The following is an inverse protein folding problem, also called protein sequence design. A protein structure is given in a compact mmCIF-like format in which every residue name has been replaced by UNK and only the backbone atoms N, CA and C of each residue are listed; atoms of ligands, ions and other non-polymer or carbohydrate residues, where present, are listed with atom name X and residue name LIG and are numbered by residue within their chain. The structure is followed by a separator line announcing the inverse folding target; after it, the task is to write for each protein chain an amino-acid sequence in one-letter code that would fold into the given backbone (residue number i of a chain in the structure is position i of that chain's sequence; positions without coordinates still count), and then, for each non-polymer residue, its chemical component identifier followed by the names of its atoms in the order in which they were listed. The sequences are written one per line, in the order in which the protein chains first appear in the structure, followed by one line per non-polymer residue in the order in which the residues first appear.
data_IF_557188370403
#
_entry.id   IF_557188370403
#
_cell.length_a   1.000
_cell.length_b   1.000
_cell.length_c   1.000
_cell.angle_alpha   90.00
_cell.angle_beta   90.00
_cell.angle_gamma   90.00
#
_symmetry.space_group_name_H-M   'P 1'
#
loop_
_entity.id
_entity.type
_entity.pdbx_description
1 polymer ?
#
# COMPACT_ATOMS: atom_id res chain seq x y z
N UNK A 1 17.08 -23.63 -27.39
CA UNK A 1 17.16 -23.35 -25.77
C UNK A 1 18.46 -22.31 -25.33
N UNK A 2 17.73 -21.16 -25.85
CA UNK A 2 18.46 -19.69 -25.44
C UNK A 2 18.08 -19.34 -24.58
N UNK A 3 18.77 -18.66 -23.45
CA UNK A 3 18.38 -18.25 -22.23
C UNK A 3 18.68 -16.63 -22.57
N UNK A 4 17.48 -15.98 -23.11
CA UNK A 4 17.44 -14.59 -22.93
C UNK A 4 17.74 -13.57 -21.50
N UNK A 5 19.30 -13.22 -21.92
CA UNK A 5 20.08 -12.62 -20.40
C UNK A 5 18.44 -11.63 -19.57
N UNK A 6 18.80 -11.68 -18.79
CA UNK A 6 17.68 -10.49 -17.84
C UNK A 6 18.67 -8.86 -18.05
N UNK A 7 17.92 -7.88 -18.61
CA UNK A 7 18.53 -6.74 -19.09
C UNK A 7 19.41 -6.16 -17.60
N UNK A 8 20.18 -6.23 -17.55
CA UNK A 8 20.65 -5.07 -16.24
C UNK A 8 20.48 -3.91 -15.62
N UNK A 9 20.46 -3.87 -14.19
CA UNK A 9 19.25 -2.74 -14.15
C UNK A 9 20.64 -1.39 -13.98
N UNK A 10 19.77 -0.29 -15.13
CA UNK A 10 20.29 0.43 -15.62
C UNK A 10 20.37 1.87 -14.65
N UNK A 11 21.11 2.54 -14.50
CA UNK A 11 21.24 3.69 -13.84
C UNK A 11 19.86 4.87 -14.53
N UNK A 12 18.92 4.65 -13.52
CA UNK A 12 17.61 5.40 -14.16
C UNK A 12 17.65 6.87 -13.25
N UNK A 13 18.54 7.65 -14.38
CA UNK A 13 18.25 8.85 -14.07
C UNK A 13 16.96 9.87 -14.50
N UNK A 14 16.57 11.04 -13.20
CA UNK A 14 15.58 11.65 -13.50
C UNK A 14 15.52 12.28 -15.31
N UNK A 15 14.73 11.71 -16.21
CA UNK A 15 14.27 12.30 -17.29
C UNK A 15 13.25 13.21 -17.32
N UNK A 16 12.62 12.58 -16.56
CA UNK A 16 10.99 13.21 -16.72
C UNK A 16 10.63 13.56 -15.02
N UNK A 17 9.61 14.54 -14.55
CA UNK A 17 9.47 15.13 -13.58
C UNK A 17 8.69 13.77 -13.27
N UNK A 18 7.93 13.66 -11.74
CA UNK A 18 7.35 12.51 -10.80
C UNK A 18 5.89 12.89 -11.35
N UNK A 19 5.63 11.80 -12.30
CA UNK A 19 4.03 11.57 -12.42
C UNK A 19 3.13 10.78 -11.74
N UNK A 20 3.73 10.81 -10.37
CA UNK A 20 2.93 10.00 -9.11
C UNK A 20 1.70 10.99 -8.90
N UNK A 21 0.46 10.46 -9.61
CA UNK A 21 -0.87 11.11 -9.29
C UNK A 21 -0.98 11.26 -7.95
N UNK A 22 -1.21 12.77 -7.68
CA UNK A 22 -1.87 12.98 -5.96
C UNK A 22 -2.99 13.84 -6.67
N UNK A 23 -3.91 14.33 -5.35
CA UNK A 23 -5.07 15.16 -5.39
C UNK A 23 -4.95 16.33 -6.08
N UNK A 24 -3.87 17.34 -6.04
CA UNK A 24 -3.29 18.50 -6.69
C UNK A 24 -2.70 18.26 -8.04
N UNK A 25 -2.30 16.74 -8.17
CA UNK A 25 -1.44 16.87 -9.68
C UNK A 25 -1.92 15.05 -10.34
N UNK A 26 -3.37 15.24 -10.65
CA UNK A 26 -4.12 14.30 -10.82
C UNK A 26 -3.80 13.94 -12.74
N UNK A 27 -3.74 12.18 -12.95
CA UNK A 27 -3.20 12.21 -14.38
C UNK A 27 -4.30 12.02 -14.90
N UNK A 28 -4.47 12.62 -16.07
CA UNK A 28 -5.82 12.22 -17.21
C UNK A 28 -5.79 11.16 -17.55
N UNK A 29 -6.20 10.07 -17.13
CA UNK A 29 -6.36 8.70 -17.89
C UNK A 29 -6.94 8.48 -18.41
N UNK A 30 -8.14 7.72 -19.37
CA UNK A 30 -8.33 7.97 -20.55
C UNK A 30 -10.09 7.43 -20.22
N UNK A 31 -10.24 6.81 -18.90
CA UNK A 31 -11.51 7.36 -17.94
C UNK A 31 -11.97 8.48 -17.24
N UNK A 32 -10.72 9.64 -17.22
CA UNK A 32 -11.04 10.94 -16.90
C UNK A 32 -9.82 11.20 -15.74
N UNK A 33 -9.83 12.16 -14.99
CA UNK A 33 -9.07 12.34 -14.27
C UNK A 33 -8.68 11.28 -13.02
N UNK A 34 -7.63 11.29 -12.21
CA UNK A 34 -7.30 10.22 -11.82
C UNK A 34 -6.55 10.88 -10.01
N UNK A 35 -7.48 10.70 -8.94
CA UNK A 35 -6.76 11.18 -7.63
C UNK A 35 -6.28 10.35 -6.93
N UNK A 36 -5.31 9.81 -6.09
CA UNK A 36 -5.07 8.68 -4.96
C UNK A 36 -4.53 9.66 -4.32
N UNK A 37 -5.38 9.02 -3.09
CA UNK A 37 -5.15 9.61 -1.30
C UNK A 37 -4.69 8.44 -0.73
N UNK A 38 -3.43 9.44 0.01
CA UNK A 38 -2.36 8.59 0.55
C UNK A 38 -2.95 8.73 2.20
N UNK A 39 -2.68 6.96 2.41
CA UNK A 39 -3.05 6.66 4.34
C UNK A 39 -1.42 6.04 4.59
N UNK A 40 -1.07 6.80 5.21
CA UNK A 40 -0.04 6.24 6.36
C UNK A 40 -0.62 5.50 7.00
N UNK A 41 -0.08 4.26 6.69
CA UNK A 41 -0.41 2.79 7.06
C UNK A 41 -1.72 2.14 7.01
N UNK A 42 -2.12 2.96 5.76
CA UNK A 42 -3.91 2.39 5.51
C UNK A 42 -4.76 2.96 5.98
N UNK A 43 -4.89 3.99 7.13
CA UNK A 43 -5.20 4.41 8.05
C UNK A 43 -6.21 5.40 7.57
N UNK A 44 -7.73 5.48 7.76
CA UNK A 44 -8.90 6.18 7.74
C UNK A 44 -9.69 6.09 8.56
N UNK A 45 -10.25 7.31 9.43
CA UNK A 45 -11.45 7.84 10.34
C UNK A 45 -12.60 7.45 8.95
N UNK A 46 -13.55 7.17 10.01
CA UNK A 46 -15.08 7.17 9.10
C UNK A 46 -15.47 7.85 8.95
N UNK A 47 -15.25 9.15 9.12
CA UNK A 47 -15.90 10.49 9.00
C UNK A 47 -14.95 10.80 7.45
N UNK A 48 -13.94 10.83 7.60
CA UNK A 48 -12.95 10.51 6.20
C UNK A 48 -13.33 9.44 5.17
N UNK A 49 -13.74 8.39 5.75
CA UNK A 49 -14.25 7.51 4.73
C UNK A 49 -15.59 7.83 3.93
N UNK A 50 -16.34 8.49 5.06
CA UNK A 50 -17.79 8.95 4.53
C UNK A 50 -17.91 9.85 3.68
N UNK A 51 -16.82 11.27 4.26
CA UNK A 51 -16.50 12.06 2.24
C UNK A 51 -15.98 11.69 1.70
N UNK A 52 -15.14 10.39 1.64
CA UNK A 52 -14.49 10.23 0.10
C UNK A 52 -15.47 9.63 -0.55
N UNK A 53 -16.77 8.73 -0.12
CA UNK A 53 -17.45 7.82 -0.36
C UNK A 53 -18.87 8.84 -1.33
N UNK A 54 -18.71 10.09 -0.48
CA UNK A 54 -19.61 10.88 -1.49
C UNK A 54 -18.42 11.69 -2.05
N UNK A 55 -18.02 12.22 -2.18
CA UNK A 55 -16.93 12.59 -3.33
C UNK A 55 -17.04 11.29 -4.56
N UNK A 56 -16.79 10.75 -4.55
CA UNK A 56 -16.20 9.31 -5.28
C UNK A 56 -18.13 9.05 -5.64
N UNK A 57 -18.96 9.25 -5.20
CA UNK A 57 -20.52 9.17 -6.25
C UNK A 57 -20.93 10.24 -6.24
N UNK A 58 -20.50 11.79 -6.34
CA UNK A 58 -20.73 12.93 -6.80
C UNK A 58 -19.98 13.19 -8.51
N UNK A 59 -18.42 12.93 -7.77
CA UNK A 59 -17.58 13.71 -8.48
C UNK A 59 -17.10 12.79 -9.36
N UNK A 60 -16.67 11.39 -9.42
CA UNK A 60 -16.35 10.88 -9.85
C UNK A 60 -16.98 9.40 -10.52
N UNK A 61 -16.51 7.77 -10.67
CA UNK A 61 -16.93 6.74 -11.12
C UNK A 61 -18.07 6.26 -10.14
N UNK A 62 -17.94 6.54 -8.78
CA UNK A 62 -18.72 5.46 -7.80
C UNK A 62 -17.91 4.95 -7.10
N UNK A 63 -16.87 4.73 -6.95
CA UNK A 63 -15.72 3.73 -6.94
C UNK A 63 -14.71 4.37 -5.71
N UNK A 64 -14.26 4.00 -4.74
CA UNK A 64 -12.90 3.74 -4.16
C UNK A 64 -12.00 2.92 -4.18
N UNK A 65 -10.92 2.55 -5.21
CA UNK A 65 -9.93 1.68 -5.75
C UNK A 65 -9.15 1.47 -4.43
N UNK A 66 -8.95 -0.11 -4.07
CA UNK A 66 -7.96 -0.36 -3.19
C UNK A 66 -6.66 -0.29 -3.72
N UNK A 67 -5.77 0.09 -3.27
CA UNK A 67 -4.07 0.49 -4.09
C UNK A 67 -3.43 -1.03 -2.93
N UNK A 68 -2.42 -1.57 -4.13
CA UNK A 68 -1.09 -2.24 -3.25
C UNK A 68 0.09 -1.75 -2.50
N UNK A 69 -0.81 -0.24 -1.93
CA UNK A 69 0.43 0.19 -0.74
C UNK A 69 -1.24 0.88 0.55
N UNK A 70 -2.00 0.15 0.47
CA UNK A 70 -2.89 0.36 1.39
C UNK A 70 -3.73 1.81 1.20
N UNK A 71 -3.43 2.76 -0.10
CA UNK A 71 -3.86 4.16 -0.28
C UNK A 71 -5.16 3.50 -0.65
N UNK A 72 -5.64 4.79 -1.52
CA UNK A 72 -7.45 4.22 -1.89
C UNK A 72 -7.04 5.46 -3.53
N UNK A 73 -7.92 5.65 -4.16
CA UNK A 73 -7.38 6.01 -5.66
C UNK A 73 -9.30 6.49 -6.54
N UNK A 74 -9.44 7.33 -6.57
CA UNK A 74 -10.48 7.99 -7.50
C UNK A 74 -10.36 8.00 -8.79
N UNK A 75 -11.05 7.37 -9.44
CA UNK A 75 -11.00 7.37 -11.16
C UNK A 75 -12.39 8.06 -11.66
N UNK A 76 -12.24 8.53 -12.93
CA UNK A 76 -13.13 8.96 -13.98
C UNK A 76 -13.75 10.32 -13.07
N UNK A 77 -13.00 11.31 -12.12
CA UNK A 77 -12.91 12.63 -11.73
C UNK A 77 -13.54 13.60 -12.83
N UNK A 78 -14.83 14.21 -12.91
CA UNK A 78 -15.38 15.06 -13.07
C UNK A 78 -15.53 16.43 -13.19
N UNK A 79 -15.01 16.56 -11.64
CA UNK A 79 -14.62 17.28 -11.04
C UNK A 79 -13.57 17.45 -10.04
N UNK A 80 -12.50 17.83 -10.59
CA UNK A 80 -10.81 17.73 -9.76
C UNK A 80 -11.05 18.87 -8.46
N UNK A 81 -11.45 20.15 -8.74
CA UNK A 81 -11.49 20.78 -7.97
C UNK A 81 -12.04 20.46 -6.62
N UNK A 82 -13.57 19.90 -7.02
CA UNK A 82 -14.66 19.70 -5.78
C UNK A 82 -14.31 18.40 -4.84
N UNK A 83 -12.73 17.18 -5.59
CA UNK A 83 -12.65 16.28 -5.11
C UNK A 83 -11.12 16.65 -4.39
N UNK A 84 -10.20 17.47 -4.43
CA UNK A 84 -9.35 18.30 -3.75
C UNK A 84 -9.85 18.71 -2.64
N UNK A 85 -11.05 19.73 -2.79
CA UNK A 85 -11.73 20.45 -1.09
C UNK A 85 -12.32 19.80 -0.79
N UNK A 86 -12.63 18.28 -1.12
CA UNK A 86 -13.00 17.01 -0.05
C UNK A 86 -12.32 16.46 0.80
N UNK A 87 -11.48 16.07 0.09
CA UNK A 87 -9.97 15.67 0.74
C UNK A 87 -9.14 16.18 1.84
N UNK A 88 -9.12 17.57 0.99
CA UNK A 88 -8.44 18.46 2.25
C UNK A 88 -9.30 19.11 3.35
N UNK A 89 -10.66 19.00 2.91
CA UNK A 89 -11.46 19.66 3.95
C UNK A 89 -11.85 18.52 5.16
N UNK A 90 -11.43 17.24 4.99
CA UNK A 90 -11.55 16.02 5.50
C UNK A 90 -10.23 15.85 6.07
N UNK A 91 -8.91 16.32 5.66
CA UNK A 91 -7.85 16.32 6.40
C UNK A 91 -6.70 15.27 6.03
N UNK A 92 -7.26 14.76 5.05
CA UNK A 92 -6.63 13.41 4.12
C UNK A 92 -4.93 13.99 3.34
N UNK A 93 -4.94 15.15 2.83
CA UNK A 93 -4.21 16.10 2.36
C UNK A 93 -3.93 17.41 2.94
N UNK A 94 -2.70 17.76 2.75
CA UNK A 94 -2.45 19.21 3.47
C UNK A 94 -3.26 19.77 1.91
N UNK A 95 -3.51 21.13 2.44
CA UNK A 95 -3.84 22.29 1.59
C UNK A 95 -2.44 23.09 0.35
N UNK A 96 -1.43 22.30 0.06
CA UNK A 96 -0.21 22.69 -0.40
C UNK A 96 0.31 21.05 -0.88
N UNK A 97 0.68 21.64 -2.65
CA UNK A 97 1.22 20.13 -3.78
C UNK A 97 1.66 19.48 -2.63
N UNK A 98 2.47 19.12 -1.85
CA UNK A 98 3.45 18.07 -0.95
C UNK A 98 2.11 16.93 -0.62
N UNK A 99 1.28 16.48 -1.18
CA UNK A 99 0.91 15.01 -0.74
C UNK A 99 1.67 14.13 -1.33
N UNK A 100 2.68 14.41 -2.08
CA UNK A 100 3.67 12.98 -3.10
C UNK A 100 4.15 12.09 -1.92
N UNK A 101 4.75 12.55 -0.92
CA UNK A 101 5.67 12.00 -0.15
C UNK A 101 5.54 11.07 1.06
N UNK A 102 3.69 10.97 1.25
CA UNK A 102 3.17 9.61 2.35
C UNK A 102 2.62 8.61 1.87
N UNK A 103 4.11 7.89 1.37
CA UNK A 103 3.55 6.57 0.92
C UNK A 103 4.63 5.75 2.38
N UNK A 104 3.64 5.51 3.13
CA UNK A 104 3.93 4.76 4.86
C UNK A 104 3.22 3.76 4.65
N UNK A 105 3.84 2.51 4.35
CA UNK A 105 3.49 1.29 4.62
C UNK A 105 3.91 0.83 6.23
N UNK A 106 2.82 -0.26 6.99
CA UNK A 106 2.74 -0.47 8.33
C UNK A 106 1.97 -1.47 8.57
N UNK A 107 2.26 -2.72 9.46
CA UNK A 107 2.21 -3.66 9.85
C UNK A 107 0.30 -3.63 10.11
N UNK A 108 -0.23 -3.73 9.27
CA UNK A 108 -2.01 -3.77 9.72
C UNK A 108 -2.96 -4.41 10.63
N UNK A 109 -2.12 -4.74 11.43
CA UNK A 109 -2.54 -5.46 12.70
C UNK A 109 -2.02 -4.70 13.86
N UNK A 110 -0.86 -3.99 13.99
CA UNK A 110 -0.38 -3.60 14.77
C UNK A 110 -0.81 -2.61 15.86
N UNK A 111 -0.79 -2.94 17.15
CA UNK A 111 -1.07 -2.31 18.23
C UNK A 111 -2.67 -2.87 18.93
N UNK A 112 -3.26 -4.14 18.03
CA UNK A 112 -4.00 -4.78 18.26
C UNK A 112 -4.48 -6.66 17.95
N UNK A 113 -3.10 -7.10 17.55
CA UNK A 113 -3.17 -8.60 17.47
C UNK A 113 -1.76 -8.73 17.36
N UNK A 114 -1.19 -8.93 18.66
CA UNK A 114 0.08 -9.22 18.40
C UNK A 114 1.06 -8.21 18.14
N UNK A 115 2.71 -8.32 17.67
CA UNK A 115 3.71 -7.59 17.55
C UNK A 115 4.04 -6.76 18.43
N UNK A 116 5.46 -6.54 18.73
CA UNK A 116 6.40 -6.29 19.55
C UNK A 116 5.68 -4.96 19.93
N UNK A 117 5.57 -3.84 19.13
CA UNK A 117 4.85 -2.84 19.25
C UNK A 117 3.93 -2.43 18.71
N UNK A 118 2.77 -1.21 19.30
CA UNK A 118 2.09 -0.46 18.48
C UNK A 118 3.00 0.50 18.06
N UNK A 119 3.22 0.63 16.17
CA UNK A 119 3.70 1.37 15.58
C UNK A 119 2.92 2.53 14.82
N UNK A 120 1.90 2.50 15.78
CA UNK A 120 0.80 3.78 15.17
C UNK A 120 1.49 5.11 15.68
N UNK A 121 2.10 5.14 17.18
CA UNK A 121 2.73 6.87 17.55
C UNK A 121 4.20 6.77 16.77
N UNK A 122 4.59 5.86 16.50
CA UNK A 122 6.03 5.86 15.15
C UNK A 122 5.53 6.16 13.90
N UNK A 123 4.38 5.62 13.49
CA UNK A 123 4.17 5.96 12.48
C UNK A 123 3.23 7.89 12.10
N UNK A 124 2.68 8.22 12.78
CA UNK A 124 2.20 9.45 13.06
C UNK A 124 3.32 10.66 13.26
N UNK A 125 4.86 10.16 13.97
CA UNK A 125 5.69 11.06 14.01
C UNK A 125 6.63 10.94 12.50
N UNK A 126 6.40 9.83 11.74
CA UNK A 126 7.09 9.84 10.59
C UNK A 126 6.57 10.84 10.01
N UNK A 127 5.31 10.40 9.65
CA UNK A 127 4.28 11.64 8.66
C UNK A 127 4.17 12.91 9.30
N UNK A 128 4.49 13.12 10.45
CA UNK A 128 4.41 15.09 10.80
C UNK A 128 5.95 15.28 10.19
N UNK A 129 7.20 14.13 10.74
CA UNK A 129 8.12 15.05 10.41
C UNK A 129 8.41 15.16 8.69
N UNK A 130 7.86 14.11 7.80
CA UNK A 130 8.04 14.05 5.97
C UNK A 130 6.98 15.31 5.71
N UNK A 131 6.30 16.10 6.68
CA UNK A 131 5.00 17.10 6.24
C UNK A 131 5.88 18.15 6.88
N UNK A 132 6.36 18.57 8.06
CA UNK A 132 7.26 19.36 8.09
C UNK A 132 8.54 20.05 7.59
N UNK A 133 9.17 18.61 6.82
CA UNK A 133 10.24 18.83 6.03
C UNK A 133 10.03 18.95 4.90
N UNK A 134 10.85 20.66 4.41
CA UNK A 134 11.22 21.03 3.61
C UNK A 134 11.65 20.44 2.21
N UNK A 135 12.91 19.58 2.65
CA UNK A 135 13.83 18.75 1.52
C UNK A 135 12.86 17.27 1.26
N UNK A 136 11.87 17.16 2.18
CA UNK A 136 10.81 15.91 1.55
C UNK A 136 10.11 16.19 0.44
N UNK A 137 10.43 16.93 -0.16
CA UNK A 137 9.63 17.23 -1.71
C UNK A 137 10.56 16.93 -2.31
N UNK A 138 12.24 16.78 -2.41
CA UNK A 138 13.01 15.74 -3.25
C UNK A 138 12.75 14.86 -3.44
N UNK A 139 12.21 14.05 -2.08
CA UNK A 139 11.86 12.35 -2.50
C UNK A 139 11.12 12.10 -3.54
N UNK A 140 11.33 11.03 -4.11
CA UNK A 140 10.31 10.81 -5.04
C UNK A 140 8.96 10.11 -4.26
N UNK A 141 7.81 10.93 -4.87
CA UNK A 141 6.58 9.61 -4.89
C UNK A 141 6.35 8.50 -5.12
N UNK A 142 7.49 7.48 -5.51
CA UNK A 142 7.59 6.26 -5.53
C UNK A 142 8.36 5.73 -4.08
N UNK A 143 9.18 6.76 -4.19
CA UNK A 143 9.56 5.77 -2.65
C UNK A 143 8.69 5.97 -1.38
N UNK A 144 9.01 4.77 -0.91
CA UNK A 144 8.15 3.52 0.26
C UNK A 144 8.75 3.39 1.78
N UNK A 145 8.29 4.15 2.90
CA UNK A 145 8.63 4.01 3.95
C UNK A 145 7.77 2.66 4.49
N UNK A 146 8.71 2.09 5.85
CA UNK A 146 8.06 0.93 6.33
C UNK A 146 8.08 1.00 7.44
N UNK A 147 6.99 0.64 8.20
CA UNK A 147 6.82 0.57 9.79
C UNK A 147 6.59 -1.20 10.04
N UNK A 148 7.63 -1.87 10.33
CA UNK A 148 6.89 -3.27 10.87
C UNK A 148 7.23 -3.47 12.33
N UNK A 149 5.97 -3.32 12.53
CA UNK A 149 5.78 -3.63 14.45
C UNK A 149 5.97 -5.27 14.80
N UNK A 150 7.68 -5.76 14.12
CA UNK A 150 8.45 -6.95 14.82
C UNK A 150 7.76 -8.40 14.30
N UNK A 151 6.62 -8.42 13.35
CA UNK A 151 6.11 -9.71 12.92
C UNK A 151 6.36 -9.75 11.31
N UNK A 152 7.60 -8.77 11.25
CA UNK A 152 7.90 -9.32 9.57
C UNK A 152 7.06 -9.43 8.22
N UNK A 153 5.78 -8.21 8.55
CA UNK A 153 4.95 -8.15 7.51
C UNK A 153 4.94 -7.46 6.19
N UNK A 154 5.64 -6.27 6.96
CA UNK A 154 6.23 -4.89 6.00
C UNK A 154 7.61 -5.43 5.46
N UNK A 155 8.55 -5.73 6.22
CA UNK A 155 10.09 -6.46 6.05
C UNK A 155 9.92 -7.00 4.62
N UNK A 156 9.52 -8.13 4.65
CA UNK A 156 9.16 -8.42 3.29
C UNK A 156 8.85 -7.65 1.79
N UNK A 157 8.25 -6.77 1.94
CA UNK A 157 7.71 -5.91 0.99
C UNK A 157 8.61 -5.24 0.54
N UNK A 158 10.06 -5.19 0.86
CA UNK A 158 11.15 -4.19 0.22
C UNK A 158 10.82 -2.85 0.03
N UNK A 159 10.38 -2.36 0.90
CA UNK A 159 10.38 -0.49 1.28
C UNK A 159 11.50 -0.12 1.43
N UNK A 160 12.07 1.01 0.69
CA UNK A 160 13.50 1.56 0.77
C UNK A 160 13.93 2.15 2.12
N UNK A 161 13.42 2.44 2.48
CA UNK A 161 13.25 2.72 4.18
C UNK A 161 12.56 2.19 5.06
N UNK A 162 12.96 0.87 6.10
CA UNK A 162 11.94 0.18 6.39
C UNK A 162 12.56 0.00 8.25
N UNK A 163 11.87 0.20 9.52
CA UNK A 163 11.54 0.01 10.18
C UNK A 163 11.44 -1.19 10.84
N UNK A 164 12.23 -1.97 11.54
CA UNK A 164 11.51 -3.41 11.96
C UNK A 164 11.82 -3.39 13.84
N UNK A 165 10.52 -3.36 14.67
CA UNK A 165 10.68 -3.61 15.59
C UNK A 165 11.54 -4.42 16.12
N UNK A 166 12.19 -4.42 17.30
CA UNK A 166 12.87 -5.40 17.80
C UNK A 166 12.66 -5.51 19.58
N UNK A 167 12.34 -4.19 20.18
CA UNK A 167 12.12 -4.04 21.28
C UNK A 167 10.88 -3.08 21.73
N UNK A 168 10.22 -3.45 22.41
CA UNK A 168 9.24 -2.43 23.47
C UNK A 168 9.50 -1.62 24.33
N UNK A 169 10.30 -1.80 25.24
CA UNK A 169 10.81 -1.39 26.44
C UNK A 169 12.69 -1.17 26.25
N UNK A 170 13.42 -0.39 26.16
CA UNK A 170 12.92 0.55 25.19
C UNK A 170 12.45 0.46 23.90
N UNK A 171 11.80 1.21 22.92
CA UNK A 171 11.54 0.85 21.71
C UNK A 171 12.55 1.19 21.23
N UNK A 172 13.09 0.08 20.06
CA UNK A 172 14.17 -0.47 19.18
C UNK A 172 13.99 -0.76 18.06
N UNK A 173 14.42 -0.25 16.99
CA UNK A 173 14.24 -1.09 15.75
C UNK A 173 15.28 -1.27 14.81
N UNK A 174 15.52 -2.16 14.08
CA UNK A 174 16.74 -2.09 12.76
C UNK A 174 16.23 -1.39 11.72
N UNK A 175 16.94 -0.80 11.31
CA UNK A 175 16.71 -0.11 10.17
C UNK A 175 17.26 -0.76 8.61
N UNK A 176 16.34 -1.17 7.96
CA UNK A 176 16.89 -1.48 6.77
C UNK A 176 16.88 -0.80 5.52
N UNK A 177 17.50 -0.75 4.62
CA UNK A 177 17.95 -0.07 3.43
C UNK A 177 17.50 -0.84 2.31
N UNK A 178 16.66 -0.65 1.21
CA UNK A 178 16.10 -1.75 0.55
C UNK A 178 16.10 -3.09 0.74
N UNK A 179 15.85 -3.31 2.45
CA UNK A 179 15.52 -4.65 2.19
C UNK A 179 16.98 -5.73 3.31
N UNK A 180 17.66 -4.44 3.26
CA UNK A 180 19.34 -5.35 4.23
C UNK A 180 19.09 -4.55 5.22
N UNK A 181 19.46 -4.94 6.13
CA UNK A 181 19.50 -4.40 7.78
C UNK A 181 20.73 -3.83 7.93
N UNK A 182 20.91 -2.50 8.25
CA UNK A 182 22.02 -1.97 8.20
C UNK A 182 22.51 -0.93 9.57
N UNK A 183 21.72 -1.02 10.62
CA UNK A 183 21.94 -1.03 12.04
C UNK A 183 20.85 -0.54 12.77
N UNK A 184 21.22 -0.61 14.10
CA UNK A 184 19.52 -0.44 15.32
C UNK A 184 19.46 1.09 15.87
N UNK A 185 18.58 1.53 16.14
CA UNK A 185 18.45 2.62 16.56
C UNK A 185 17.05 2.38 17.75
N UNK A 186 17.58 3.19 18.69
CA UNK A 186 16.14 3.50 19.91
C UNK A 186 15.65 5.00 20.05
N UNK A 187 14.14 4.35 20.09
CA UNK A 187 13.19 5.73 20.51
C UNK A 187 12.68 6.00 18.90
N UNK A 188 11.58 6.90 19.09
CA UNK A 188 10.56 7.28 18.03
C UNK A 188 11.66 7.98 17.52
N UNK A 189 12.11 9.41 17.41
CA UNK A 189 12.75 10.24 17.57
C UNK A 189 13.99 9.70 16.42
N UNK A 190 15.00 8.92 17.01
CA UNK A 190 15.81 8.56 16.54
C UNK A 190 15.51 7.50 15.05
N UNK A 191 14.57 7.02 15.49
CA UNK A 191 13.84 5.73 14.44
C UNK A 191 13.61 7.06 12.96
N UNK A 192 12.52 7.62 13.42
CA UNK A 192 12.02 9.07 12.46
C UNK A 192 13.31 9.79 11.11
N UNK A 193 14.71 9.67 12.34
CA UNK A 193 15.53 10.47 11.73
C UNK A 193 16.14 9.31 10.90
N UNK A 194 16.77 8.25 11.55
CA UNK A 194 17.09 7.09 10.69
C UNK A 194 16.21 7.28 9.55
N UNK A 195 14.63 6.52 9.32
CA UNK A 195 14.31 6.50 8.42
C UNK A 195 13.99 7.62 7.12
N UNK A 196 14.39 8.69 7.73
CA UNK A 196 14.45 10.33 6.93
C UNK A 196 16.02 10.14 6.18
N UNK A 197 16.92 10.20 7.24
CA UNK A 197 18.15 10.16 6.45
C UNK A 197 18.56 8.93 5.35
N UNK A 198 17.72 7.84 5.11
CA UNK A 198 17.74 6.93 3.95
C UNK A 198 16.67 7.71 2.42
N UNK A 199 16.32 8.38 2.78
CA UNK A 199 15.44 9.08 1.18
C UNK A 199 16.37 10.17 1.04
N UNK A 200 17.43 10.84 2.32
CA UNK A 200 18.34 11.90 2.25
C UNK A 200 19.27 11.46 1.30
N UNK A 201 19.80 10.07 1.94
CA UNK A 201 21.05 9.55 1.19
C UNK A 201 20.61 9.13 0.18
N UNK A 202 19.90 8.71 -0.23
CA UNK A 202 19.39 8.29 -1.54
C UNK A 202 19.77 9.44 -2.66
N UNK A 203 19.29 10.73 -2.43
CA UNK A 203 19.26 11.40 -2.99
C UNK A 203 20.42 12.40 -3.45
N UNK A 204 21.47 12.01 -2.44
CA UNK A 204 23.12 12.09 -1.96
C UNK A 204 23.73 11.76 -3.30
N UNK A 205 23.36 9.82 -2.89
CA UNK A 205 24.15 9.23 -3.53
C UNK A 205 24.26 8.78 -4.77
N UNK A 206 22.79 9.20 -5.28
CA UNK A 206 22.14 9.39 -7.18
C UNK A 206 20.92 10.25 -7.21
N UNK A 207 21.45 11.19 -7.25
CA UNK A 207 20.54 12.69 -7.78
C UNK A 207 19.60 12.05 -8.96
N UNK A 208 18.37 11.44 -8.59
CA UNK A 208 18.08 11.11 -9.90
C UNK A 208 17.17 9.97 -9.91
N UNK A 209 17.58 8.98 -8.61
CA UNK A 209 16.94 7.98 -8.80
C UNK A 209 15.37 7.87 -7.85
N UNK A 210 14.76 7.04 -8.24
CA UNK A 210 12.92 6.98 -7.57
C UNK A 210 13.21 5.92 -6.42
N UNK A 211 13.83 5.42 -6.39
CA UNK A 211 13.83 3.99 -5.74
C UNK A 211 15.18 3.58 -5.15
N UNK A 212 15.39 3.41 -3.54
CA UNK A 212 16.75 2.39 -3.33
C UNK A 212 17.08 0.87 -4.63
N UNK A 213 16.11 0.55 -4.70
CA UNK A 213 16.41 -0.73 -5.45
C UNK A 213 16.80 -0.48 -7.16
N UNK A 214 16.50 1.02 -7.55
CA UNK A 214 16.62 1.14 -9.15
C UNK A 214 18.33 1.74 -9.06
N UNK A 215 18.99 1.45 -7.91
CA UNK A 215 20.47 2.18 -7.89
C UNK A 215 21.52 0.46 -8.02
N UNK A 216 22.32 0.50 -8.68
CA UNK A 216 23.82 -0.20 -8.98
C UNK A 216 24.17 -0.23 -7.33
N UNK A 217 24.72 -1.74 -7.56
CA UNK A 217 25.13 -2.65 -6.05
C UNK A 217 26.02 -1.58 -5.32
N UNK A 218 27.14 -0.51 -6.22
CA UNK A 218 27.91 0.42 -5.70
C UNK A 218 27.54 1.46 -4.95
N UNK A 219 26.63 1.95 -5.45
CA UNK A 219 25.35 2.90 -4.95
C UNK A 219 24.61 2.89 -3.96
N UNK A 220 24.26 1.36 -4.02
CA UNK A 220 23.96 0.70 -3.06
C UNK A 220 24.29 0.96 -1.71
N UNK A 221 25.51 0.06 -1.63
CA UNK A 221 26.73 -0.01 -0.52
C UNK A 221 26.98 1.15 0.14
N UNK A 222 27.23 2.57 -1.05
CA UNK A 222 27.45 3.36 -0.14
C UNK A 222 26.47 4.09 0.28
N UNK A 223 25.13 4.13 0.14
CA UNK A 223 24.18 4.07 1.11
C UNK A 223 23.79 3.85 2.13
N UNK A 224 24.35 2.48 2.35
CA UNK A 224 24.07 1.58 3.13
C UNK A 224 24.89 2.01 4.58
N UNK A 225 26.12 2.28 3.95
CA UNK A 225 27.18 2.99 5.01
C UNK A 225 27.01 4.24 5.57
N UNK A 226 26.50 5.02 4.52
CA UNK A 226 26.14 6.40 4.97
C UNK A 226 25.12 6.54 6.12
N UNK A 227 24.27 5.33 6.20
CA UNK A 227 23.14 5.37 6.92
C UNK A 227 23.61 4.67 8.64
N UNK A 228 24.30 3.33 8.11
CA UNK A 228 24.46 2.72 9.18
C UNK A 228 26.22 3.30 10.08
N UNK A 229 26.55 4.58 9.55
CA UNK A 229 27.50 5.92 10.40
C UNK A 229 26.91 6.34 11.91
N UNK A 230 25.57 5.73 11.55
CA UNK A 230 24.20 6.97 12.92
C UNK A 230 24.06 5.42 13.61
N UNK A 231 23.97 4.35 13.42
CA UNK A 231 23.50 3.22 13.85
C UNK A 231 24.04 2.55 14.99
N UNK A 232 23.25 1.93 15.93
CA UNK A 232 24.13 0.55 16.89
C UNK A 232 24.43 -0.22 15.61
N UNK A 233 25.07 -1.54 15.81
CA UNK A 233 24.90 -2.93 15.38
C UNK A 233 23.62 -3.31 15.06
N UNK A 234 23.25 -3.96 14.65
CA UNK A 234 21.95 -4.82 14.29
C UNK A 234 21.80 -5.40 15.79
N UNK A 235 20.48 -5.38 16.17
CA UNK A 235 20.42 -6.71 17.11
C UNK A 235 20.38 -7.66 17.25
N UNK A 236 20.51 -8.42 16.13
CA UNK A 236 20.09 -9.91 15.47
C UNK A 236 19.49 -10.72 16.07
N UNK A 237 18.40 -11.21 15.11
CA UNK A 237 18.00 -12.64 15.41
C UNK A 237 18.27 -13.57 14.66
N UNK A 238 19.60 -14.56 15.10
CA UNK A 238 19.56 -15.70 14.41
C UNK A 238 18.67 -16.56 13.03
N UNK A 239 18.67 -16.83 12.17
CA UNK A 239 17.75 -17.30 11.59
C UNK A 239 16.78 -16.29 10.59
N UNK A 240 17.00 -16.89 8.91
CA UNK A 240 16.20 -16.00 7.86
C UNK A 240 14.73 -16.92 8.66
N UNK A 241 14.23 -16.27 9.63
CA UNK A 241 12.50 -16.54 9.83
C UNK A 241 12.23 -15.65 7.96
N UNK A 242 11.71 -17.14 7.55
CA UNK A 242 11.07 -17.69 6.31
C UNK A 242 9.64 -17.28 6.43
N UNK A 243 9.31 -16.02 6.33
CA UNK A 243 7.94 -15.65 6.57
C UNK A 243 6.84 -16.81 6.06
N UNK A 244 6.29 -17.17 7.26
CA UNK A 244 5.09 -17.79 6.29
C UNK A 244 4.02 -17.37 5.43
N UNK A 245 3.86 -17.69 4.51
CA UNK A 245 2.50 -17.39 3.68
C UNK A 245 1.53 -16.92 4.37
N UNK A 246 1.63 -15.38 3.83
CA UNK A 246 0.64 -14.61 4.62
C UNK A 246 -1.15 -14.78 3.89
N UNK A 247 -1.38 -15.49 5.10
CA UNK A 247 -2.94 -15.63 4.80
C UNK A 247 -3.64 -14.61 5.14
N UNK A 248 -4.88 -14.26 3.58
CA UNK A 248 -5.42 -13.04 4.17
C UNK A 248 -5.79 -12.67 5.54
N UNK A 249 -5.89 -11.42 5.27
CA UNK A 249 -6.34 -10.75 6.71
C UNK A 249 -8.20 -10.76 6.35
N UNK A 250 -9.02 -11.54 6.14
CA UNK A 250 -10.37 -12.11 5.72
C UNK A 250 -11.36 -12.79 6.89
N UNK A 251 -12.08 -12.61 7.42
CA UNK A 251 -12.76 -13.19 8.63
C UNK A 251 -13.10 -12.14 9.98
N UNK A 252 -13.28 -13.07 10.82
CA UNK A 252 -12.82 -12.57 12.19
C UNK A 252 -11.83 -12.63 13.10
N UNK A 253 -11.51 -12.11 13.72
CA UNK A 253 -10.10 -11.70 14.64
C UNK A 253 -10.45 -11.55 15.98
N UNK A 254 -10.31 -12.15 16.44
CA UNK A 254 -9.89 -11.66 18.24
C UNK A 254 -8.92 -10.40 18.50
N UNK A 255 -8.98 -9.23 18.99
CA UNK A 255 -7.84 -8.26 19.45
C UNK A 255 -7.42 -8.88 20.75
N UNK A 256 -6.28 -8.48 21.42
CA UNK A 256 -5.24 -8.67 22.25
C UNK A 256 -6.51 -7.71 23.27
N UNK A 257 -7.34 -7.31 23.01
CA UNK A 257 -8.04 -6.35 24.59
C UNK A 257 -9.53 -6.89 24.42
N UNK A 258 -9.71 -7.83 23.79
CA UNK A 258 -10.85 -8.53 23.70
C UNK A 258 -11.89 -7.81 22.90
N UNK A 259 -11.79 -6.77 22.16
CA UNK A 259 -12.29 -6.24 20.73
C UNK A 259 -12.22 -7.45 19.28
N UNK A 260 -13.08 -6.70 18.65
CA UNK A 260 -12.87 -7.68 17.37
C UNK A 260 -12.45 -6.72 15.99
N UNK A 261 -11.46 -7.76 15.43
CA UNK A 261 -11.42 -7.10 14.12
C UNK A 261 -11.97 -7.61 13.19
N UNK A 262 -12.61 -6.94 12.21
CA UNK A 262 -13.35 -7.89 10.84
C UNK A 262 -12.86 -7.16 9.84
N UNK A 263 -11.71 -8.74 9.38
CA UNK A 263 -11.06 -8.23 7.53
C UNK A 263 -12.19 -8.98 6.37
N UNK A 264 -11.95 -8.28 5.54
CA UNK A 264 -12.85 -8.13 4.40
C UNK A 264 -12.25 -7.83 3.00
N UNK A 265 -12.78 -8.72 1.73
CA UNK A 265 -12.54 -7.98 0.76
C UNK A 265 -13.69 -7.42 0.03
N UNK A 266 -13.52 -6.49 -0.84
CA UNK A 266 -14.28 -6.27 -1.96
C UNK A 266 -14.17 -6.65 -3.47
N UNK A 267 -15.13 -7.00 -4.60
CA UNK A 267 -14.79 -7.64 -5.54
C UNK A 267 -14.09 -6.55 -6.58
N UNK A 268 -12.68 -6.94 -6.95
CA UNK A 268 -12.01 -6.39 -7.84
C UNK A 268 -10.76 -5.29 -7.20
N UNK A 269 -10.98 -5.08 -5.92
CA UNK A 269 -11.06 -4.05 -4.98
C UNK A 269 -11.23 -2.76 -5.10
N UNK A 270 -12.52 -2.98 -5.58
CA UNK A 270 -13.17 -2.06 -5.96
C UNK A 270 -14.29 -1.55 -4.96
N UNK A 271 -14.15 -0.68 -4.14
CA UNK A 271 -15.40 -0.59 -3.20
C UNK A 271 -16.47 0.77 -3.56
N UNK A 272 -17.65 0.23 -3.87
CA UNK A 272 -18.22 0.94 -4.30
C UNK A 272 -18.73 2.28 -3.18
N UNK A 273 -19.25 3.28 -3.62
CA UNK A 273 -19.22 4.21 -2.85
C UNK A 273 -20.67 4.23 -1.72
N UNK A 274 -21.21 3.93 -1.73
CA UNK A 274 -22.37 3.52 -0.99
C UNK A 274 -22.03 2.47 0.37
N UNK A 275 -21.14 1.32 -0.21
CA UNK A 275 -20.73 1.03 0.77
C UNK A 275 -19.79 1.32 1.87
N UNK A 276 -18.94 1.95 0.97
CA UNK A 276 -18.14 3.22 1.78
C UNK A 276 -18.73 3.98 2.85
N UNK A 277 -20.09 4.19 2.69
CA UNK A 277 -20.73 5.02 3.36
C UNK A 277 -21.09 4.19 4.69
N UNK A 278 -21.47 3.33 4.47
CA UNK A 278 -21.97 2.12 5.02
C UNK A 278 -20.69 2.06 6.79
N UNK A 279 -19.72 1.10 6.03
CA UNK A 279 -18.39 0.96 6.70
C UNK A 279 -18.14 2.58 7.42
N UNK A 280 -18.48 3.68 6.64
CA UNK A 280 -18.30 4.78 7.67
C UNK A 280 -19.27 4.88 8.73
N UNK A 281 -20.16 4.36 8.48
CA UNK A 281 -21.47 4.46 9.39
C UNK A 281 -21.33 3.84 10.73
N UNK A 282 -20.25 2.74 10.72
CA UNK A 282 -20.05 1.90 11.90
C UNK A 282 -19.50 2.67 12.77
N UNK A 283 -18.92 3.87 12.69
CA UNK A 283 -18.27 4.81 12.93
C UNK A 283 -16.91 3.90 13.81
N UNK A 284 -16.05 3.08 13.65
CA UNK A 284 -15.09 2.55 14.01
C UNK A 284 -13.72 2.83 13.01
N UNK A 285 -12.95 2.30 13.80
CA UNK A 285 -11.17 2.61 12.85
C UNK A 285 -11.47 1.64 11.54
N UNK A 286 -10.99 2.16 10.60
CA UNK A 286 -10.59 1.13 9.60
C UNK A 286 -9.17 1.01 8.81
N UNK A 287 -8.59 0.04 8.13
CA UNK A 287 -7.54 -0.04 7.52
C UNK A 287 -7.64 -0.47 6.28
N UNK A 288 -7.23 -0.34 5.43
CA UNK A 288 -6.49 -0.36 4.00
C UNK A 288 -5.41 -1.21 3.96
N UNK A 289 -5.36 -2.53 3.66
CA UNK A 289 -3.75 -3.30 3.90
C UNK A 289 -3.19 -2.79 2.31
N UNK A 290 -2.23 -3.16 2.00
CA UNK A 290 -1.44 -3.44 1.02
C UNK A 290 -1.83 -4.26 0.30
N UNK A 291 -2.32 -5.41 0.39
CA UNK A 291 -3.00 -7.23 0.26
C UNK A 291 -4.34 -6.62 -0.33
N UNK A 292 -5.27 -5.22 -0.60
CA UNK A 292 -6.14 -5.02 -0.61
C UNK A 292 -7.26 -5.31 0.30
N UNK A 293 -7.20 -5.88 1.38
CA UNK A 293 -7.93 -6.00 2.56
C UNK A 293 -8.28 -4.75 3.16
N UNK A 294 -9.95 -4.72 3.77
CA UNK A 294 -10.10 -3.86 4.43
C UNK A 294 -10.95 -4.29 5.69
N UNK A 295 -10.61 -3.80 6.92
CA UNK A 295 -9.85 -4.25 8.56
C UNK A 295 -10.94 -3.04 9.27
N UNK A 296 -12.02 -3.57 9.72
CA UNK A 296 -12.87 -2.72 10.58
C UNK A 296 -12.70 -3.15 11.92
N UNK A 297 -12.04 -2.24 12.57
CA UNK A 297 -11.47 -2.46 13.71
C UNK A 297 -12.22 -1.47 14.85
N UNK A 298 -11.82 -2.31 16.33
CA UNK A 298 -12.47 -2.21 17.92
C UNK A 298 -13.79 -2.63 17.83
N UNK A 299 -14.13 -3.33 17.32
CA UNK A 299 -15.74 -3.47 17.17
C UNK A 299 -15.31 -4.40 18.61
N UNK A 300 -16.75 -4.09 19.27
CA UNK A 300 -17.67 -4.45 20.36
C UNK A 300 -18.01 -6.43 19.25
N UNK A 301 -18.21 -7.41 20.15
CA UNK A 301 -18.41 -8.45 19.64
C UNK A 301 -19.70 -8.16 18.56
N UNK A 302 -21.26 -7.87 19.32
CA UNK A 302 -22.48 -7.89 19.23
C UNK A 302 -22.87 -6.59 17.84
N UNK A 303 -21.73 -5.63 17.94
CA UNK A 303 -21.52 -4.66 16.74
C UNK A 303 -21.12 -6.04 15.52
N UNK A 304 -19.93 -6.06 15.60
CA UNK A 304 -19.28 -7.40 14.56
C UNK A 304 -20.22 -8.15 14.05
N UNK A 305 -21.33 -8.69 14.74
CA UNK A 305 -22.23 -9.58 14.29
C UNK A 305 -23.12 -8.54 13.46
N UNK A 306 -23.50 -7.61 13.79
CA UNK A 306 -24.38 -6.57 12.83
C UNK A 306 -23.91 -6.12 11.50
N UNK A 307 -22.47 -6.05 11.68
CA UNK A 307 -21.80 -5.12 10.08
C UNK A 307 -21.75 -6.48 9.51
N UNK A 308 -20.99 -7.88 10.26
CA UNK A 308 -21.22 -8.89 8.87
C UNK A 308 -22.56 -9.38 8.17
N UNK A 309 -23.33 -9.51 9.00
CA UNK A 309 -25.34 -9.42 8.96
C UNK A 309 -25.66 -8.70 8.22
N UNK A 310 -25.22 -7.59 7.65
CA UNK A 310 -25.47 -6.11 7.05
C UNK A 310 -24.75 -5.92 5.63
N UNK A 311 -23.50 -5.92 5.96
CA UNK A 311 -22.74 -5.55 4.84
C UNK A 311 -22.26 -6.67 4.15
N UNK A 312 -22.46 -7.69 4.64
CA UNK A 312 -21.86 -9.28 3.73
C UNK A 312 -22.85 -9.66 2.63
N UNK A 313 -23.91 -8.83 2.59
CA UNK A 313 -25.31 -9.25 1.86
C UNK A 313 -25.07 -7.59 0.65
N UNK A 314 -24.66 -7.31 1.00
CA UNK A 314 -24.11 -5.63 -0.29
C UNK A 314 -22.97 -5.98 -0.61
N UNK A 315 -21.97 -7.15 -0.64
CA UNK A 315 -21.04 -7.18 -1.20
C UNK A 315 -19.58 -7.08 -0.60
N UNK A 316 -19.47 -6.98 1.07
CA UNK A 316 -18.25 -6.60 1.56
C UNK A 316 -17.92 -8.51 1.74
N UNK A 317 -17.17 -8.86 1.53
CA UNK A 317 -16.25 -10.49 1.72
C UNK A 317 -15.99 -10.64 2.96
N UNK A 318 -16.50 -11.45 3.71
CA UNK A 318 -15.62 -11.81 5.06
C UNK A 318 -15.39 -13.06 5.03
N UNK A 319 -15.27 -14.28 3.90
CA UNK A 319 -14.81 -15.21 3.89
C UNK A 319 -13.30 -15.75 2.85
N UNK A 320 -12.29 -15.41 3.67
CA UNK A 320 -10.75 -16.21 3.05
C UNK A 320 -10.93 -16.72 2.35
N UNK A 321 -11.89 -17.55 2.08
CA UNK A 321 -11.59 -18.43 0.64
C UNK A 321 -12.16 -18.28 -0.61
N UNK A 322 -12.73 -16.76 -0.56
CA UNK A 322 -13.50 -15.83 -1.54
C UNK A 322 -12.01 -16.28 -2.76
N UNK A 323 -12.57 -15.89 -4.08
CA UNK A 323 -11.30 -16.28 -4.62
C UNK A 323 -10.70 -14.43 -4.79
N UNK A 324 -11.97 -13.35 -4.42
CA UNK A 324 -11.57 -12.15 -4.36
C UNK A 324 -10.21 -12.00 -3.21
N UNK A 325 -9.62 -12.88 -2.34
CA UNK A 325 -8.99 -12.62 -1.60
C UNK A 325 -7.52 -12.84 -2.01
N UNK A 326 -7.52 -13.47 -3.36
CA UNK A 326 -6.47 -14.14 -3.93
C UNK A 326 -6.12 -13.44 -5.59
N UNK A 327 -7.12 -12.93 -5.89
CA UNK A 327 -7.40 -12.16 -7.03
C UNK A 327 -7.47 -10.47 -6.96
N UNK A 328 -6.56 -10.68 -7.99
CA UNK A 328 -6.60 -8.69 -8.07
C UNK A 328 -6.18 -8.48 -10.03
N UNK A 329 -6.04 -7.35 -10.34
CA UNK A 329 -6.53 -6.72 -11.44
C UNK A 329 -5.63 -5.37 -11.89
N UNK A 330 -4.60 -5.09 -12.60
CA UNK A 330 -4.91 -3.42 -12.94
C UNK A 330 -6.50 -2.99 -13.76
N UNK A 331 -6.09 -1.25 -13.94
CA UNK A 331 -7.58 -1.15 -14.43
C UNK A 331 -7.84 -1.78 -16.02
N UNK A 332 -7.05 -1.98 -16.60
CA UNK A 332 -7.56 -2.69 -17.79
C UNK A 332 -8.20 -1.86 -18.77
N UNK A 333 -8.72 -1.89 -20.23
CA UNK A 333 -9.52 -1.46 -21.11
C UNK A 333 -10.92 -1.08 -20.68
N UNK A 334 -11.82 -0.64 -21.24
CA UNK A 334 -11.40 0.94 -21.37
C UNK A 334 -10.32 1.88 -20.67
N UNK A 335 -10.49 1.69 -19.68
CA UNK A 335 -9.74 2.82 -18.51
C UNK A 335 -8.49 3.02 -18.57
N UNK A 336 -7.84 2.55 -19.86
CA UNK A 336 -6.57 2.27 -19.54
C UNK A 336 -6.07 1.89 -20.81
N UNK A 337 -5.39 3.37 -22.15
CA UNK A 337 -5.45 3.41 -22.57
C UNK A 337 -3.86 2.51 -23.52
N UNK A 338 -3.47 1.64 -22.60
CA UNK A 338 -2.25 1.38 -22.65
C UNK A 338 -2.47 -0.24 -22.43
N UNK A 339 -3.86 -0.40 -22.20
CA UNK A 339 -3.80 -2.00 -21.99
C UNK A 339 -4.83 -2.84 -23.24
N UNK A 340 -4.14 -4.18 -23.12
CA UNK A 340 -4.83 -4.59 -24.60
C UNK A 340 -5.86 -5.61 -24.75
N UNK A 341 -6.52 -5.76 -23.13
CA UNK A 341 -7.81 -6.30 -23.14
C UNK A 341 -8.59 -5.69 -21.84
N UNK A 342 -9.81 -6.26 -21.67
CA UNK A 342 -10.89 -5.35 -20.29
C UNK A 342 -10.54 -6.14 -19.40
N UNK A 343 -9.02 -6.45 -18.87
CA UNK A 343 -9.17 -7.30 -17.70
C UNK A 343 -10.03 -7.49 -16.58
N UNK A 344 -10.86 -6.56 -16.17
CA UNK A 344 -11.58 -6.61 -15.26
C UNK A 344 -12.87 -7.38 -15.48
N UNK A 345 -13.40 -6.95 -16.99
CA UNK A 345 -14.21 -7.79 -17.20
C UNK A 345 -13.96 -9.13 -17.51
N UNK A 346 -13.03 -9.53 -18.27
CA UNK A 346 -12.01 -11.18 -17.85
C UNK A 346 -12.12 -11.79 -16.95
N UNK A 347 -11.15 -10.49 -15.79
CA UNK A 347 -11.10 -11.13 -14.33
C UNK A 347 -12.51 -11.78 -14.06
N UNK A 348 -13.78 -11.08 -13.75
CA UNK A 348 -14.90 -11.18 -13.30
C UNK A 348 -15.67 -12.40 -14.25
N UNK A 349 -16.15 -12.86 -15.60
CA UNK A 349 -16.11 -13.97 -16.49
C UNK A 349 -15.38 -15.30 -15.66
N UNK A 350 -13.42 -14.86 -15.20
CA UNK A 350 -12.72 -15.88 -14.73
C UNK A 350 -13.59 -16.38 -13.23
N UNK A 351 -13.73 -15.68 -12.76
CA UNK A 351 -14.42 -15.95 -11.25
C UNK A 351 -16.01 -16.49 -11.25
N UNK A 352 -16.76 -16.19 -12.26
CA UNK A 352 -18.07 -16.57 -12.80
C UNK A 352 -17.81 -18.13 -13.06
N UNK A 353 -17.00 -18.23 -13.75
CA UNK A 353 -16.45 -19.97 -14.34
C UNK A 353 -16.48 -20.56 -13.41
N UNK A 354 -16.40 -20.56 -11.93
CA UNK A 354 -15.66 -21.46 -11.11
C UNK A 354 -14.53 -22.21 -10.99
N UNK A 355 -13.58 -21.20 -11.64
CA UNK A 355 -12.28 -22.06 -11.64
C UNK A 355 -11.84 -22.13 -10.30
N UNK A 356 -11.01 -23.10 -9.68
CA UNK A 356 -10.18 -22.81 -8.97
C UNK A 356 -9.21 -21.96 -8.42
N UNK A 357 -8.83 -20.92 -8.01
CA UNK A 357 -7.74 -19.95 -7.66
C UNK A 357 -6.82 -20.47 -6.38
N UNK A 358 -5.72 -21.00 -6.74
CA UNK A 358 -4.68 -21.37 -5.76
C UNK A 358 -4.10 -21.10 -5.17
N UNK A 359 -3.25 -20.00 -6.45
CA UNK A 359 -1.98 -19.20 -5.55
C UNK A 359 -2.33 -18.00 -6.26
N UNK A 360 -2.23 -16.39 -5.36
CA UNK A 360 -2.23 -15.12 -5.77
C UNK A 360 -2.25 -14.92 -7.07
N UNK A 361 -3.34 -14.24 -7.80
CA UNK A 361 -3.02 -14.11 -9.31
C UNK A 361 -3.54 -12.96 -9.37
N UNK A 362 -2.51 -12.03 -10.22
CA UNK A 362 -2.72 -10.44 -10.78
C UNK A 362 -2.86 -10.54 -12.23
N UNK A 363 -4.00 -10.02 -12.53
CA UNK A 363 -4.46 -10.00 -13.94
C UNK A 363 -4.15 -8.57 -14.59
N UNK A 364 -3.49 -8.46 -15.58
CA UNK A 364 -2.58 -6.99 -16.09
C UNK A 364 -2.88 -6.47 -17.20
N UNK A 365 -3.04 -5.83 -17.68
CA UNK A 365 -3.72 -5.66 -18.91
C UNK A 365 -2.27 -5.39 -20.40
N UNK A 366 -1.24 -5.13 -19.73
CA UNK A 366 0.11 -4.50 -20.26
C UNK A 366 1.34 -4.78 -19.06
N UNK A 367 2.43 -4.37 -20.02
CA UNK A 367 3.90 -4.79 -19.61
C UNK A 367 4.34 -4.09 -18.26
N UNK A 368 3.17 -2.71 -18.27
CA UNK A 368 3.75 -2.10 -16.85
C UNK A 368 2.99 -2.69 -15.76
N UNK A 369 2.69 -3.60 -15.72
CA UNK A 369 1.85 -4.90 -14.63
C UNK A 369 1.36 -3.76 -13.21
N UNK A 370 0.45 -2.63 -13.99
CA UNK A 370 0.16 -1.75 -12.34
C UNK A 370 -0.85 -2.56 -11.52
N UNK A 371 -0.30 -1.82 -10.39
CA UNK A 371 -1.00 -2.94 -8.98
C UNK A 371 0.11 -3.97 -8.62
N UNK A 372 0.67 -4.74 -8.85
CA UNK A 372 1.18 -6.25 -8.95
C UNK A 372 1.26 -6.24 -7.93
N UNK A 373 1.28 -7.30 -6.87
CA UNK A 373 2.15 -7.84 -5.51
C UNK A 373 2.88 -7.94 -5.29
N UNK A 374 3.69 -7.46 -4.24
CA UNK A 374 4.93 -6.96 -3.72
C UNK A 374 5.32 -8.71 -3.71
N UNK A 375 5.02 -9.75 -3.16
CA UNK A 375 5.21 -11.06 -3.19
C UNK A 375 4.77 -12.22 -4.04
N UNK A 376 5.55 -13.98 -3.77
CA UNK A 376 4.88 -14.39 -5.59
C UNK A 376 3.64 -14.19 -5.89
N UNK A 377 3.57 -14.36 -6.98
CA UNK A 377 1.76 -14.22 -7.72
C UNK A 377 2.12 -14.90 -8.87
N UNK A 378 1.08 -15.37 -9.43
CA UNK A 378 0.80 -15.79 -10.80
C UNK A 378 0.71 -14.49 -11.29
N UNK A 379 1.50 -14.23 -12.63
CA UNK A 379 0.85 -12.79 -13.57
C UNK A 379 0.13 -13.25 -14.35
N UNK A 380 -0.68 -12.82 -14.62
CA UNK A 380 -2.44 -12.96 -15.73
C UNK A 380 -1.59 -11.97 -16.61
N UNK A 381 -0.58 -11.80 -18.09
CA UNK A 381 -0.58 -10.80 -18.38
C UNK A 381 -1.70 -10.81 -19.90
N UNK A 382 -2.28 -9.71 -20.41
CA UNK A 382 -2.79 -9.61 -21.25
C UNK A 382 -2.14 -9.28 -22.44
N UNK A 383 -2.17 -10.03 -24.14
CA UNK A 383 -0.90 -10.09 -24.77
C UNK A 383 -1.82 -9.11 -25.82
N UNK A 384 -1.11 -8.60 -26.54
CA UNK A 384 -1.59 -8.04 -27.96
C UNK A 384 -2.46 -8.52 -29.20
N UNK A 385 -2.11 -9.70 -29.28
CA UNK A 385 -3.53 -10.48 -29.93
C UNK A 385 -4.55 -11.44 -29.23
N UNK A 386 -4.72 -10.38 -27.77
CA UNK A 386 -6.07 -10.93 -27.22
C UNK A 386 -6.18 -12.03 -26.05
N UNK A 387 -5.01 -12.76 -26.26
CA UNK A 387 -4.66 -13.58 -25.07
C UNK A 387 -4.32 -13.36 -24.10
N UNK A 388 -3.77 -14.31 -22.93
CA UNK A 388 -3.42 -14.06 -21.76
C UNK A 388 -2.19 -14.59 -21.56
N UNK A 389 -0.82 -14.47 -21.44
CA UNK A 389 0.23 -14.92 -20.31
C UNK A 389 0.27 -15.45 -19.44
N UNK A 390 0.59 -16.74 -18.90
CA UNK A 390 0.51 -16.78 -17.30
C UNK A 390 1.85 -17.56 -17.01
N UNK A 391 2.75 -16.51 -15.81
CA UNK A 391 3.66 -15.95 -15.51
C UNK A 391 4.08 -16.31 -13.93
N UNK A 392 4.30 -17.08 -13.53
CA UNK A 392 5.14 -17.02 -11.99
C UNK A 392 6.09 -15.99 -11.68
N UNK A 393 5.86 -14.93 -10.59
CA UNK A 393 6.55 -13.99 -10.72
C UNK A 393 7.09 -14.09 -9.04
#
# INVERSE_FOLDING_TARGET
MTEAAEPAPGTAIRESADRCPGVFSTHEAQDGALARIRLPGGRIRADQLTTLAQAAAAHADGFLELTARGNLQLRGIADVEAVADAVVSAGLAPSSSHDKVRNIEVSPLTGRIGGVIDAGPLTAALDDALRADPAATSISGRFLFGVDDGRGDIRRRGADACAVARSAEPVVADILVGGVAVGSVGGVPGIVEALISVAAGLNAVAPGAWRVRDLGAEDRHRLERLVAENLAPTVESDEDDVAAPVEPIVGWFDQDDGSVLLGSVVELGRLPARLAEFIGAVESPVVFTPDREILICDLGEGVAETVVRVLAPMGLIFDANSPWARLSCCVGAPGCGSANAPVREDLLAHVEAGLPVGDREHWVGCERRCGSPAGTHLSVQATPDGGYDRRRR
#
